data_IF_193045929516
#
_entry.id   IF_193045929516
#
_cell.length_a   1.000
_cell.length_b   1.000
_cell.length_c   1.000
_cell.angle_alpha   90.00
_cell.angle_beta   90.00
_cell.angle_gamma   90.00
#
_symmetry.space_group_name_H-M   'P 1'
#
loop_
_entity.id
_entity.type
_entity.pdbx_description
1 polymer ?
#
# COMPACT_ATOMS: atom_id res chain seq x y z
N UNK A 1 -4.65 11.31 6.69
CA UNK A 1 -3.64 9.88 6.05
C UNK A 1 -4.59 8.72 5.53
N UNK A 2 -3.59 7.54 4.58
CA UNK A 2 -4.11 6.36 4.03
C UNK A 2 -4.38 5.66 5.38
N UNK A 3 -5.37 4.59 5.04
CA UNK A 3 -5.56 3.81 5.77
C UNK A 3 -5.02 2.37 5.64
N UNK A 4 -4.71 1.48 6.51
CA UNK A 4 -3.87 0.37 5.77
C UNK A 4 -3.90 -0.66 6.91
N UNK A 5 -4.36 -2.01 6.73
CA UNK A 5 -4.46 -3.09 7.29
C UNK A 5 -2.76 -3.35 8.23
N UNK A 6 -2.40 -4.19 9.12
CA UNK A 6 -1.35 -3.53 9.53
C UNK A 6 -1.37 -5.90 9.83
N UNK A 7 0.02 -6.21 9.69
CA UNK A 7 0.57 -7.60 10.87
C UNK A 7 1.74 -7.37 11.29
N UNK A 8 1.71 -7.62 12.80
CA UNK A 8 2.80 -6.99 13.59
C UNK A 8 3.78 -8.55 13.39
N UNK A 9 5.06 -7.64 13.52
CA UNK A 9 6.64 -8.89 13.14
C UNK A 9 6.47 -10.11 14.58
N UNK A 10 6.92 -10.95 14.45
CA UNK A 10 6.91 -11.78 15.73
C UNK A 10 7.56 -11.56 16.93
N UNK A 11 8.35 -10.87 16.99
CA UNK A 11 9.35 -10.31 17.44
C UNK A 11 9.82 -8.35 17.26
N UNK A 12 10.65 -8.34 17.31
CA UNK A 12 11.55 -6.95 16.97
C UNK A 12 11.66 -6.93 15.75
N UNK A 13 10.31 -5.91 14.76
CA UNK A 13 10.72 -6.26 13.41
C UNK A 13 12.07 -5.30 12.64
N UNK A 14 12.41 -6.35 11.92
CA UNK A 14 13.63 -5.88 11.14
C UNK A 14 12.97 -4.60 9.97
N UNK A 15 12.30 -4.29 9.84
CA UNK A 15 11.91 -3.26 9.03
C UNK A 15 10.25 -3.76 8.41
N UNK A 16 9.55 -2.69 7.50
CA UNK A 16 8.51 -2.97 6.81
C UNK A 16 8.36 -3.76 5.92
N UNK A 17 7.77 -4.33 5.28
CA UNK A 17 7.34 -5.30 4.16
C UNK A 17 6.08 -4.41 3.59
N UNK A 18 5.84 -3.46 2.69
CA UNK A 18 4.62 -2.91 2.31
C UNK A 18 3.72 -3.41 1.20
N UNK A 19 2.92 -3.93 1.03
CA UNK A 19 2.21 -4.28 -0.66
C UNK A 19 1.34 -3.60 -0.98
N UNK A 20 1.29 -2.59 -1.89
CA UNK A 20 0.46 -1.65 -2.84
C UNK A 20 -0.66 -2.54 -3.93
N UNK A 21 -1.87 -2.51 -3.34
CA UNK A 21 -2.39 -3.14 -4.14
C UNK A 21 -2.82 -2.33 -5.85
N UNK A 22 -3.08 -2.95 -7.04
CA UNK A 22 -3.93 -2.28 -8.03
C UNK A 22 -4.79 -2.06 -8.11
N UNK A 23 -5.08 -1.00 -9.47
CA UNK A 23 -6.46 -0.62 -9.56
C UNK A 23 -7.68 -1.85 -9.52
N UNK A 24 -8.85 -1.21 -8.90
CA UNK A 24 -9.88 -2.16 -8.55
C UNK A 24 -9.88 -2.80 -6.81
N UNK A 25 -8.39 -3.38 -6.75
CA UNK A 25 -8.32 -4.22 -5.56
C UNK A 25 -8.49 -3.38 -4.62
N UNK A 26 -7.92 -4.12 -2.56
CA UNK A 26 -8.33 -3.31 -2.15
C UNK A 26 -6.81 -3.70 -1.34
N UNK A 27 -7.13 -3.27 0.32
CA UNK A 27 -6.23 -3.29 1.36
C UNK A 27 -6.14 -5.39 1.33
N UNK A 28 -7.26 -5.65 1.73
CA UNK A 28 -8.29 -6.95 2.05
C UNK A 28 -7.50 -8.22 0.48
N UNK A 29 -7.33 -7.88 0.17
CA UNK A 29 -6.98 -8.16 -1.08
C UNK A 29 -5.48 -8.79 -1.03
N UNK A 30 -4.72 -8.35 -0.61
CA UNK A 30 -3.14 -7.91 -0.28
C UNK A 30 -2.62 -8.97 0.51
N UNK A 31 -3.57 -8.87 1.99
CA UNK A 31 -3.10 -8.98 3.47
C UNK A 31 -2.66 -10.47 3.64
N UNK A 32 -3.38 -11.67 3.06
CA UNK A 32 -3.06 -13.02 3.35
C UNK A 32 -1.82 -13.28 2.62
N UNK A 33 -1.20 -12.08 1.47
CA UNK A 33 0.08 -12.25 1.08
C UNK A 33 1.32 -11.77 1.59
N UNK A 34 0.96 -10.93 2.97
CA UNK A 34 2.11 -10.74 3.91
C UNK A 34 2.87 -12.28 4.48
N UNK A 35 2.03 -13.33 4.73
CA UNK A 35 2.48 -14.45 5.52
C UNK A 35 2.95 -15.22 4.44
N UNK A 36 2.46 -15.15 3.31
CA UNK A 36 2.64 -15.86 1.89
C UNK A 36 4.52 -15.33 1.51
N UNK A 37 4.64 -14.10 1.48
CA UNK A 37 6.42 -13.69 1.10
C UNK A 37 6.99 -13.46 2.69
N UNK A 38 6.65 -13.10 3.89
CA UNK A 38 7.26 -13.07 5.04
C UNK A 38 6.50 -14.05 5.94
N UNK A 39 6.85 -15.81 6.05
CA UNK A 39 6.08 -16.65 6.67
C UNK A 39 6.77 -16.79 8.32
N UNK A 40 7.91 -16.28 8.35
CA UNK A 40 8.50 -15.99 9.78
C UNK A 40 8.38 -14.30 10.46
N UNK A 41 7.54 -13.79 9.61
CA UNK A 41 7.30 -12.60 10.27
C UNK A 41 7.83 -11.80 10.95
N UNK A 42 9.54 -11.35 9.92
CA UNK A 42 10.44 -11.10 10.13
C UNK A 42 10.03 -9.13 10.05
N UNK A 43 9.20 -9.21 9.63
CA UNK A 43 8.90 -7.36 8.79
C UNK A 43 7.62 -7.80 9.43
N UNK A 44 7.33 -5.92 9.65
CA UNK A 44 6.10 -5.11 10.09
C UNK A 44 5.10 -5.47 8.72
N UNK A 45 4.15 -6.08 8.48
CA UNK A 45 3.29 -5.91 7.22
C UNK A 45 2.18 -4.61 7.04
N UNK A 46 2.36 -3.93 5.87
CA UNK A 46 1.19 -3.40 5.62
C UNK A 46 0.97 -3.20 4.30
N UNK A 47 -0.60 -2.95 3.76
CA UNK A 47 -1.47 -3.18 3.00
C UNK A 47 -2.21 -1.58 3.04
N UNK A 48 -1.57 -0.66 2.82
CA UNK A 48 -2.15 0.35 2.56
C UNK A 48 -3.31 0.36 1.34
N UNK A 49 -4.55 1.31 1.57
CA UNK A 49 -5.49 1.37 0.64
C UNK A 49 -5.58 2.69 -0.01
N UNK A 50 -5.60 2.41 -1.37
CA UNK A 50 -5.76 3.63 -2.23
C UNK A 50 -6.67 4.76 -1.84
N UNK A 51 -6.39 5.92 -2.16
CA UNK A 51 -7.30 6.98 -1.73
C UNK A 51 -8.67 6.76 -2.09
N UNK A 52 -8.75 6.83 -3.27
CA UNK A 52 -10.35 7.21 -4.00
C UNK A 52 -11.22 5.31 -4.36
N UNK A 53 -12.12 5.55 -3.79
CA UNK A 53 -13.21 4.57 -4.03
C UNK A 53 -13.45 4.54 -5.60
N UNK A 54 -13.55 3.09 -5.82
CA UNK A 54 -13.76 2.54 -7.07
C UNK A 54 -14.98 1.63 -7.23
N UNK A 55 -16.14 2.44 -7.30
CA UNK A 55 -16.95 0.74 -7.50
C UNK A 55 -16.92 -0.23 -8.36
N UNK A 56 -17.64 -1.46 -8.27
CA UNK A 56 -18.61 -1.62 -6.52
C UNK A 56 -17.73 -2.14 -5.57
N UNK A 57 -16.33 -1.66 -5.49
CA UNK A 57 -15.82 -2.41 -4.07
C UNK A 57 -14.30 -1.78 -3.99
N UNK A 58 -14.11 -1.82 -4.85
CA UNK A 58 -12.32 -1.31 -4.94
C UNK A 58 -12.18 0.27 -4.34
N UNK A 59 -10.85 0.21 -4.82
CA UNK A 59 -10.06 1.89 -4.73
C UNK A 59 -9.03 1.98 -5.93
N UNK A 60 -8.74 2.73 -6.03
CA UNK A 60 -7.06 3.36 -7.06
C UNK A 60 -6.47 4.91 -6.66
N UNK A 61 -5.89 4.52 -6.42
CA UNK A 61 -4.41 5.86 -6.65
C UNK A 61 -4.44 7.05 -7.18
N UNK A 62 -5.10 7.11 -8.28
CA UNK A 62 -6.09 7.71 -9.38
C UNK A 62 -6.35 7.45 -10.50
N UNK A 63 -7.39 9.07 -10.84
CA UNK A 63 -8.15 8.34 -11.97
C UNK A 63 -8.17 8.54 -13.18
N UNK A 64 -8.69 7.75 -14.26
CA UNK A 64 -7.99 7.38 -15.41
C UNK A 64 -9.05 7.37 -16.26
N UNK A 65 -9.36 8.54 -16.52
CA UNK A 65 -10.55 9.03 -17.71
C UNK A 65 -10.85 7.74 -18.90
N UNK A 66 -9.57 7.84 -19.56
CA UNK A 66 -9.22 6.19 -20.59
C UNK A 66 -7.82 5.91 -20.41
N UNK A 67 -8.14 4.78 -21.19
CA UNK A 67 -6.53 4.04 -20.94
C UNK A 67 -5.71 5.09 -21.37
N UNK A 68 -4.49 4.84 -21.02
CA UNK A 68 -3.09 5.47 -21.18
C UNK A 68 -3.15 7.55 -20.92
N UNK A 69 -3.63 7.31 -20.45
CA UNK A 69 -4.39 9.51 -19.75
C UNK A 69 -4.84 9.21 -18.38
N UNK A 70 -4.45 9.10 -17.55
CA UNK A 70 -4.12 9.39 -16.19
C UNK A 70 -4.43 11.03 -15.95
N UNK A 71 -5.39 11.14 -14.78
CA UNK A 71 -6.01 12.27 -14.60
C UNK A 71 -4.69 13.13 -13.62
N UNK A 72 -4.45 14.24 -13.76
CA UNK A 72 -3.18 14.58 -13.51
C UNK A 72 -3.06 14.87 -11.84
N UNK A 73 -4.02 15.71 -12.03
CA UNK A 73 -4.37 16.40 -10.58
C UNK A 73 -4.25 15.35 -9.24
N UNK A 74 -5.40 13.90 -9.78
CA UNK A 74 -5.86 12.80 -8.84
C UNK A 74 -4.38 12.22 -8.85
N UNK A 75 -3.35 11.89 -10.07
CA UNK A 75 -2.47 11.45 -10.13
C UNK A 75 -1.17 11.97 -8.60
N UNK A 76 -1.01 13.48 -8.77
CA UNK A 76 -0.46 13.80 -8.32
C UNK A 76 -0.68 13.62 -6.41
N UNK A 77 -1.91 13.96 -6.70
CA UNK A 77 -2.90 14.02 -5.10
C UNK A 77 -2.57 12.58 -4.43
N UNK A 78 -2.54 11.60 -5.26
CA UNK A 78 -2.12 9.92 -4.97
C UNK A 78 -1.20 9.58 -4.36
N UNK A 79 0.13 10.41 -5.26
CA UNK A 79 1.07 10.07 -4.55
C UNK A 79 2.03 11.01 -3.49
N UNK A 80 0.93 12.43 -3.80
CA UNK A 80 1.48 12.79 -2.20
C UNK A 80 0.97 12.12 -0.56
N UNK A 81 0.15 11.42 -1.19
CA UNK A 81 -0.86 11.04 -0.04
C UNK A 81 -0.13 9.35 -0.06
N UNK A 82 0.61 8.73 -0.51
CA UNK A 82 1.28 7.87 -0.16
C UNK A 82 2.83 8.14 0.28
N UNK A 83 3.15 9.56 -0.31
CA UNK A 83 4.80 9.85 0.36
C UNK A 83 4.46 10.23 1.72
N UNK A 84 3.29 10.55 1.97
CA UNK A 84 3.10 11.16 2.98
C UNK A 84 3.12 10.06 4.08
N UNK A 85 2.28 8.96 3.63
CA UNK A 85 1.65 7.20 4.83
C UNK A 85 3.29 7.25 4.88
N UNK A 86 4.42 6.49 3.60
CA UNK A 86 5.34 6.31 4.05
C UNK A 86 6.63 6.98 4.80
N UNK A 87 6.63 8.27 4.56
CA UNK A 87 7.21 9.14 5.75
C UNK A 87 6.40 8.94 7.11
N UNK A 88 5.56 8.75 7.46
CA UNK A 88 5.06 8.41 9.00
C UNK A 88 5.17 7.07 9.47
N UNK A 89 5.98 6.27 8.38
CA UNK A 89 6.44 5.03 8.90
C UNK A 89 7.70 4.79 9.98
N UNK A 90 7.60 4.00 11.07
CA UNK A 90 8.60 4.05 11.76
C UNK A 90 9.83 3.60 11.58
N UNK A 91 9.93 3.25 10.27
CA UNK A 91 11.11 2.20 9.81
C UNK A 91 12.10 3.44 8.69
N UNK A 92 13.40 3.37 8.57
CA UNK A 92 14.28 4.66 7.61
C UNK A 92 13.65 3.56 6.02
N UNK A 93 13.78 4.28 5.05
CA UNK A 93 13.89 3.99 3.62
C UNK A 93 14.64 2.59 3.39
N UNK A 94 15.80 2.42 3.49
CA UNK A 94 16.83 1.09 3.63
C UNK A 94 15.88 -0.19 4.17
N UNK A 95 15.06 0.05 4.91
CA UNK A 95 14.39 -0.98 5.36
C UNK A 95 13.06 -1.37 5.43
N UNK A 96 12.76 -0.46 4.59
CA UNK A 96 11.12 -0.91 3.82
C UNK A 96 11.38 -1.59 2.37
N UNK A 97 10.94 -3.14 2.18
CA UNK A 97 10.25 -3.80 1.06
C UNK A 97 9.51 -3.32 0.77
N UNK A 98 9.37 -2.96 -0.75
CA UNK A 98 7.95 -2.35 -1.59
C UNK A 98 7.52 -3.52 -2.57
N UNK A 99 6.23 -4.25 -2.50
CA UNK A 99 6.21 -4.87 -3.91
C UNK A 99 4.77 -4.01 -4.24
N UNK A 100 5.02 -4.10 -5.34
CA UNK A 100 3.63 -3.60 -6.31
C UNK A 100 3.01 -5.05 -7.03
N UNK A 101 1.94 -4.91 -7.05
CA UNK A 101 0.79 -6.35 -6.88
C UNK A 101 -0.18 -6.19 -7.64
#
# INVERSE_FOLDING_TARGET
>A
MLRALERPAAGDAAGALVLLHGRGADEHDLFPLLDALDPERRLHGYTPRAPLALPPGGAHWYVVPRVGFPDPQTFVEGFGALTEWFDALPYPPDRIVLELL
#
